data_IF_977389387582
#
_entry.id   IF_977389387582
#
_cell.length_a   1.000
_cell.length_b   1.000
_cell.length_c   1.000
_cell.angle_alpha   90.00
_cell.angle_beta   90.00
_cell.angle_gamma   90.00
#
_symmetry.space_group_name_H-M   'P 1'
#
loop_
_entity.id
_entity.type
_entity.pdbx_description
1 polymer ?
#
# COMPACT_ATOMS: atom_id res chain seq x y z
N UNK A 1 15.13 11.99 6.63
CA UNK A 1 14.12 11.33 5.73
C UNK A 1 12.82 10.14 6.35
N UNK A 2 12.97 10.14 8.11
CA UNK A 2 12.68 9.10 8.60
C UNK A 2 10.92 9.50 8.49
N UNK A 3 11.05 11.22 9.26
CA UNK A 3 9.89 11.90 9.27
C UNK A 3 8.61 12.09 8.00
N UNK A 4 10.10 11.64 6.88
CA UNK A 4 9.13 12.07 5.58
C UNK A 4 8.37 10.97 5.40
N UNK A 5 8.74 9.94 5.51
CA UNK A 5 8.50 8.40 5.22
C UNK A 5 6.93 7.95 6.21
N UNK A 6 7.35 8.21 7.33
CA UNK A 6 6.62 8.42 8.48
C UNK A 6 5.08 8.91 8.21
N UNK A 7 5.40 10.53 7.88
CA UNK A 7 4.17 11.22 7.28
C UNK A 7 3.38 10.55 6.23
N UNK A 8 3.83 9.70 5.16
CA UNK A 8 3.55 9.72 4.07
C UNK A 8 2.84 7.81 4.17
N UNK A 9 2.95 7.69 5.29
CA UNK A 9 2.74 6.06 5.54
C UNK A 9 1.58 6.85 6.60
N UNK A 10 1.49 7.61 6.71
CA UNK A 10 0.26 8.15 7.79
C UNK A 10 -1.18 8.57 6.78
N UNK A 11 -0.28 9.10 5.84
CA UNK A 11 -1.43 9.69 4.74
C UNK A 11 -2.21 8.11 4.03
N UNK A 12 -1.37 7.49 3.89
CA UNK A 12 -1.72 6.25 3.16
C UNK A 12 -2.30 5.34 4.03
N UNK A 13 -1.98 5.32 5.17
CA UNK A 13 -3.27 4.58 5.99
C UNK A 13 -4.81 5.29 6.11
N UNK A 14 -4.75 6.86 6.28
CA UNK A 14 -5.92 7.63 6.57
C UNK A 14 -6.69 7.83 4.94
N UNK A 15 -5.82 7.19 3.42
CA UNK A 15 -6.61 6.88 2.29
C UNK A 15 -7.22 5.38 1.95
N UNK A 16 -6.27 4.43 3.02
CA UNK A 16 -7.13 2.57 3.08
C UNK A 16 -8.38 3.04 3.69
N UNK A 17 -8.18 3.37 4.83
CA UNK A 17 -9.04 3.71 5.96
C UNK A 17 -10.66 4.42 5.26
N UNK A 18 -10.15 5.57 4.33
CA UNK A 18 -11.53 6.01 3.36
C UNK A 18 -11.69 5.16 2.44
N UNK A 19 -10.91 4.67 1.70
CA UNK A 19 -10.99 3.63 0.76
C UNK A 19 -12.04 2.28 1.02
N UNK A 20 -11.48 1.78 2.09
CA UNK A 20 -12.28 0.60 3.00
C UNK A 20 -13.99 1.13 3.27
N UNK A 21 -13.91 2.32 4.11
CA UNK A 21 -15.06 3.06 4.06
C UNK A 21 -16.25 3.29 3.04
N UNK A 22 -15.44 3.75 1.68
CA UNK A 22 -16.48 3.89 0.69
C UNK A 22 -16.64 2.44 0.09
N UNK A 23 -15.47 1.51 0.42
CA UNK A 23 -16.43 0.40 0.04
C UNK A 23 -17.47 -0.50 0.72
N UNK A 24 -17.61 -0.18 1.60
CA UNK A 24 -18.67 -0.79 2.75
C UNK A 24 -20.21 0.14 2.71
N UNK A 25 -19.78 1.81 2.43
CA UNK A 25 -20.52 2.80 2.43
C UNK A 25 -20.36 3.80 1.48
N UNK A 26 -20.87 3.38 0.09
CA UNK A 26 -20.37 4.04 -0.99
C UNK A 26 -20.89 5.77 -0.63
N UNK A 27 -19.38 6.64 -0.91
CA UNK A 27 -19.86 7.99 -0.68
C UNK A 27 -20.89 8.23 -1.65
N UNK A 28 -21.28 9.69 -1.60
CA UNK A 28 -22.04 10.00 -2.90
C UNK A 28 -22.24 11.39 -4.15
N UNK A 29 -22.21 10.65 -5.08
CA UNK A 29 -21.97 11.06 -6.47
C UNK A 29 -20.16 11.08 -6.79
N UNK A 30 -19.99 11.98 -7.42
CA UNK A 30 -18.64 11.69 -8.06
C UNK A 30 -17.40 11.60 -7.33
N UNK A 31 -17.47 11.55 -6.01
CA UNK A 31 -16.69 10.79 -4.67
C UNK A 31 -16.42 9.22 -4.33
N UNK A 32 -17.35 8.51 -5.04
CA UNK A 32 -17.37 7.35 -4.95
C UNK A 32 -16.63 6.88 -6.24
N UNK A 33 -16.88 7.57 -7.54
CA UNK A 33 -16.43 6.88 -8.40
C UNK A 33 -14.76 7.24 -8.79
N UNK A 34 -14.37 8.01 -7.48
CA UNK A 34 -13.02 8.53 -7.77
C UNK A 34 -12.25 8.03 -6.88
N UNK A 35 -12.98 8.19 -5.34
CA UNK A 35 -12.28 6.86 -4.67
C UNK A 35 -11.82 5.60 -5.10
N UNK A 36 -12.91 5.02 -5.71
CA UNK A 36 -12.94 3.40 -5.97
C UNK A 36 -11.78 3.49 -7.25
N UNK A 37 -11.76 4.33 -8.02
CA UNK A 37 -10.81 3.94 -9.09
C UNK A 37 -9.22 4.19 -8.41
N UNK A 38 -9.10 5.53 -7.88
CA UNK A 38 -7.96 5.40 -7.13
C UNK A 38 -7.52 4.76 -6.48
N UNK A 39 -8.32 4.05 -5.56
CA UNK A 39 -8.38 2.68 -4.34
C UNK A 39 -7.40 1.63 -5.47
N UNK A 40 -8.58 1.63 -6.52
CA UNK A 40 -8.47 0.00 -6.76
C UNK A 40 -6.71 0.16 -8.05
N UNK A 41 -6.16 1.40 -8.61
CA UNK A 41 -5.53 1.69 -8.83
C UNK A 41 -4.14 1.42 -8.28
N UNK A 42 -4.40 1.68 -7.18
CA UNK A 42 -3.28 1.72 -6.14
C UNK A 42 -2.99 0.22 -5.48
N UNK A 43 -4.17 -0.14 -5.24
CA UNK A 43 -3.74 -1.41 -4.93
C UNK A 43 -3.51 -2.55 -5.85
N UNK A 44 -3.42 -2.01 -7.32
CA UNK A 44 -2.93 -2.96 -8.58
C UNK A 44 -1.78 -2.69 -8.06
N UNK A 45 -1.11 -1.63 -8.12
CA UNK A 45 0.29 -0.89 -8.06
C UNK A 45 1.12 -1.99 -7.16
N UNK A 46 0.62 -1.70 -5.46
CA UNK A 46 1.37 -2.37 -4.96
C UNK A 46 1.54 -3.96 -4.69
N UNK A 47 0.30 -4.22 -5.65
CA UNK A 47 0.32 -6.08 -6.10
C UNK A 47 1.21 -6.52 -6.99
N UNK A 48 1.54 -5.58 -8.12
CA UNK A 48 2.79 -5.39 -9.15
C UNK A 48 4.09 -4.90 -8.45
N UNK A 49 4.36 -4.20 -7.38
CA UNK A 49 5.59 -4.30 -6.62
C UNK A 49 6.06 -5.52 -6.16
N UNK A 50 4.91 -5.96 -4.75
CA UNK A 50 5.12 -7.17 -4.17
C UNK A 50 5.82 -8.40 -5.31
N UNK A 51 5.22 -8.73 -5.95
CA UNK A 51 4.98 -9.82 -7.61
C UNK A 51 6.59 -9.35 -7.85
N UNK A 52 6.67 -8.05 -8.32
CA UNK A 52 8.47 -8.15 -8.22
C UNK A 52 9.14 -8.01 -7.25
N UNK A 53 9.05 -7.71 -5.71
CA UNK A 53 10.07 -7.29 -5.03
C UNK A 53 9.80 -8.97 -4.19
N UNK A 54 9.13 -9.78 -4.64
CA UNK A 54 8.93 -11.20 -3.28
C UNK A 54 10.07 -11.67 -3.41
N UNK A 55 10.58 -12.15 -4.70
CA UNK A 55 12.08 -13.11 -4.97
C UNK A 55 13.36 -12.15 -3.86
N UNK A 56 13.32 -11.16 -4.02
CA UNK A 56 14.06 -10.23 -3.27
C UNK A 56 14.30 -10.29 -1.55
N UNK A 57 12.33 -9.79 -1.15
CA UNK A 57 12.32 -9.95 0.06
C UNK A 57 12.74 -11.14 0.74
N UNK A 58 12.17 -12.21 -0.03
CA UNK A 58 12.37 -13.75 0.39
C UNK A 58 13.94 -13.98 0.69
N UNK A 59 14.69 -13.53 -0.19
CA UNK A 59 16.05 -14.20 -0.11
C UNK A 59 16.84 -12.82 0.88
N UNK A 60 16.61 -12.04 1.59
CA UNK A 60 16.38 -11.43 2.31
C UNK A 60 15.90 -12.01 4.38
N UNK A 61 15.13 -13.00 4.07
CA UNK A 61 14.33 -13.52 5.31
C UNK A 61 12.81 -12.99 5.06
N UNK A 62 12.81 -11.85 4.26
CA UNK A 62 11.22 -11.44 4.79
C UNK A 62 10.26 -12.08 3.73
N UNK A 63 9.92 -13.38 3.74
CA UNK A 63 8.83 -14.08 3.20
C UNK A 63 7.92 -14.54 4.61
N UNK A 64 6.76 -13.92 4.42
CA UNK A 64 5.32 -13.80 4.99
C UNK A 64 4.11 -13.29 4.53
N UNK A 65 2.91 -13.53 5.03
CA UNK A 65 1.76 -13.15 4.74
C UNK A 65 1.67 -10.95 5.56
N UNK A 66 2.75 -11.37 6.98
CA UNK A 66 2.97 -9.75 7.60
C UNK A 66 3.82 -8.58 6.51
N UNK A 67 4.56 -9.00 5.29
CA UNK A 67 5.26 -8.59 4.65
C UNK A 67 4.59 -8.32 3.77
N UNK A 68 3.83 -9.33 3.08
CA UNK A 68 2.47 -9.22 2.00
C UNK A 68 1.56 -8.18 2.71
N UNK A 69 0.77 -7.55 3.61
CA UNK A 69 -0.16 -6.82 4.07
C UNK A 69 0.96 -5.44 4.20
N UNK A 70 2.43 -5.84 4.56
CA UNK A 70 2.66 -4.16 4.74
C UNK A 70 3.27 -3.71 3.15
N UNK A 71 3.62 -4.32 2.22
CA UNK A 71 3.60 -3.47 0.61
C UNK A 71 2.09 -3.12 0.18
N UNK A 72 1.11 -4.59 0.34
CA UNK A 72 0.02 -3.85 0.03
C UNK A 72 -0.58 -2.77 1.01
N UNK A 73 -0.16 -2.59 1.86
CA UNK A 73 -0.35 -1.02 2.97
C UNK A 73 0.30 0.24 2.50
N UNK A 74 1.48 -0.05 1.98
CA UNK A 74 2.71 1.08 2.12
C UNK A 74 3.56 1.06 1.04
N UNK A 75 3.90 -0.28 -0.22
CA UNK A 75 4.54 -0.04 -1.21
C UNK A 75 5.50 -0.12 -0.95
N UNK A 76 6.54 0.27 -1.95
CA UNK A 76 8.16 0.93 -1.93
C UNK A 76 8.40 2.07 -0.50
N UNK A 77 6.97 1.96 0.17
CA UNK A 77 7.80 3.14 1.50
C UNK A 77 8.05 1.72 2.62
N UNK A 78 7.67 0.52 2.15
CA UNK A 78 7.93 -0.51 3.19
C UNK A 78 9.11 -1.39 2.39
N UNK A 79 9.36 -1.80 1.03
CA UNK A 79 10.03 -2.62 0.77
C UNK A 79 11.44 -1.90 0.36
N UNK A 80 11.62 -0.62 0.15
CA UNK A 80 12.74 -0.03 -0.31
C UNK A 80 13.31 0.24 1.04
N UNK A 81 13.48 0.26 2.22
CA UNK A 81 14.16 0.54 2.78
C UNK A 81 14.89 -1.34 3.64
N UNK A 82 14.04 -2.09 3.06
CA UNK A 82 14.09 -3.13 3.71
C UNK A 82 15.44 -3.65 2.85
N UNK A 83 15.43 -3.28 1.49
CA UNK A 83 16.73 -3.71 0.31
C UNK A 83 17.60 -2.73 0.14
N UNK A 84 18.01 -1.77 1.32
CA UNK A 84 18.70 -1.20 1.20
C UNK A 84 20.34 -1.39 2.57
N UNK A 85 19.63 -2.61 3.21
CA UNK A 85 20.59 -3.09 4.17
C UNK A 85 21.53 -3.99 3.64
#
# INVERSE_FOLDING_TARGET
>A
MDKFIAFNKLLLLGFWLVFIVNVFMPFEGAMDQWVMLIGIAMLSVHLIEFVVMRKQLRSRGHSGLMNFARVMLFGLLYWKPLLRG
#
